data_IF_044671366859
#
_entry.id   IF_044671366859
#
_cell.length_a   1.000
_cell.length_b   1.000
_cell.length_c   1.000
_cell.angle_alpha   90.00
_cell.angle_beta   90.00
_cell.angle_gamma   90.00
#
_symmetry.space_group_name_H-M   'P 1'
#
loop_
_entity.id
_entity.type
_entity.pdbx_description
1 polymer ?
#
# COMPACT_ATOMS: atom_id res chain seq x y z
N UNK A 1 18.82 62.28 -30.77
CA UNK A 1 18.43 61.93 -29.55
C UNK A 1 19.30 60.56 -29.68
N UNK A 2 20.31 59.95 -29.12
CA UNK A 2 20.88 58.78 -29.27
C UNK A 2 20.13 57.83 -27.84
N UNK A 3 19.39 57.24 -27.60
CA UNK A 3 19.21 56.23 -26.59
C UNK A 3 20.68 55.25 -26.59
N UNK A 4 21.09 56.07 -25.17
CA UNK A 4 22.58 55.13 -24.62
C UNK A 4 21.53 54.08 -24.02
N UNK A 5 21.49 53.15 -24.51
CA UNK A 5 21.42 51.88 -23.76
C UNK A 5 22.57 51.30 -22.92
N UNK A 6 22.06 51.60 -21.81
CA UNK A 6 22.96 51.55 -20.26
C UNK A 6 23.29 49.79 -20.60
N UNK A 7 24.35 49.49 -20.33
CA UNK A 7 25.33 48.16 -19.91
C UNK A 7 24.06 47.61 -19.06
N UNK A 8 23.79 48.24 -17.66
CA UNK A 8 23.05 47.92 -16.91
C UNK A 8 21.47 46.62 -17.33
N UNK A 9 20.72 47.50 -18.58
CA UNK A 9 19.75 46.68 -18.63
C UNK A 9 20.18 45.32 -19.46
N UNK A 10 20.95 45.67 -19.88
CA UNK A 10 21.42 44.14 -20.45
C UNK A 10 21.68 42.83 -19.22
N UNK A 11 22.52 43.10 -18.48
CA UNK A 11 22.60 42.69 -16.98
C UNK A 11 21.31 42.44 -16.30
N UNK A 12 20.73 43.44 -16.69
CA UNK A 12 19.16 42.77 -15.39
C UNK A 12 18.41 41.74 -16.60
N UNK A 13 18.32 41.93 -17.86
CA UNK A 13 17.48 40.60 -18.52
C UNK A 13 18.64 39.58 -18.50
N UNK A 14 20.04 39.62 -18.65
CA UNK A 14 20.51 38.32 -17.96
C UNK A 14 20.16 37.52 -17.06
N UNK A 15 20.30 38.35 -15.53
CA UNK A 15 19.55 38.05 -14.59
C UNK A 15 18.60 37.47 -14.29
N UNK A 16 17.61 38.65 -15.03
CA UNK A 16 16.26 37.42 -14.80
C UNK A 16 15.87 36.17 -15.75
N UNK A 17 16.54 36.17 -16.52
CA UNK A 17 16.96 34.64 -17.55
C UNK A 17 17.33 33.75 -16.81
N UNK A 18 18.50 34.30 -16.10
CA UNK A 18 19.51 33.13 -14.97
C UNK A 18 18.26 32.63 -14.15
N UNK A 19 17.92 33.81 -13.36
CA UNK A 19 17.07 33.25 -12.49
C UNK A 19 15.64 32.32 -12.89
N UNK A 20 14.89 32.43 -13.98
CA UNK A 20 13.88 32.10 -14.57
C UNK A 20 14.19 30.48 -15.08
N UNK A 21 15.29 30.58 -15.42
CA UNK A 21 16.00 28.72 -15.77
C UNK A 21 15.76 28.46 -14.42
N UNK A 22 16.37 28.84 -13.65
CA UNK A 22 16.66 28.12 -12.18
C UNK A 22 15.33 28.32 -11.61
N UNK A 23 14.48 28.93 -11.75
CA UNK A 23 12.87 28.46 -11.16
C UNK A 23 12.40 27.38 -11.88
N UNK A 24 12.26 27.38 -13.52
CA UNK A 24 11.72 26.28 -13.93
C UNK A 24 12.69 24.86 -13.46
N UNK A 25 13.85 24.67 -13.73
CA UNK A 25 14.17 23.33 -12.72
C UNK A 25 14.09 23.29 -11.72
N UNK A 26 13.88 24.22 -10.63
CA UNK A 26 13.01 24.00 -9.08
C UNK A 26 11.82 23.38 -9.22
N UNK A 27 11.34 23.74 -10.33
CA UNK A 27 9.65 23.30 -9.79
C UNK A 27 9.43 22.00 -10.80
N UNK A 28 10.27 21.87 -11.44
CA UNK A 28 10.22 19.85 -12.29
C UNK A 28 10.60 19.11 -11.29
N UNK A 29 12.19 19.70 -10.41
CA UNK A 29 12.51 18.87 -9.33
C UNK A 29 11.96 18.69 -8.79
N UNK A 30 10.58 19.79 -7.78
CA UNK A 30 9.79 19.62 -6.90
C UNK A 30 8.92 18.11 -7.06
N UNK A 31 8.38 19.07 -8.31
CA UNK A 31 7.59 17.53 -9.51
C UNK A 31 7.95 16.46 -9.36
N UNK A 32 9.25 15.97 -9.56
CA UNK A 32 9.94 15.20 -9.68
C UNK A 32 9.71 14.12 -8.35
N UNK A 33 9.95 15.08 -7.19
CA UNK A 33 10.14 14.64 -5.84
C UNK A 33 8.71 14.20 -5.53
N UNK A 34 8.15 14.92 -5.58
CA UNK A 34 6.51 14.46 -5.57
C UNK A 34 6.09 13.63 -5.82
N UNK A 35 6.42 12.79 -7.15
CA UNK A 35 6.18 11.77 -7.62
C UNK A 35 6.64 10.74 -7.28
N UNK A 36 7.83 10.76 -6.81
CA UNK A 36 8.66 9.89 -6.28
C UNK A 36 8.15 9.29 -4.50
N UNK A 37 7.71 10.32 -3.96
CA UNK A 37 7.37 9.71 -2.64
C UNK A 37 5.90 9.47 -2.91
N UNK A 38 5.26 9.97 -3.84
CA UNK A 38 3.55 9.00 -4.25
C UNK A 38 4.59 7.48 -4.06
N UNK A 39 4.82 7.34 -5.11
CA UNK A 39 5.23 5.81 -5.51
C UNK A 39 6.26 5.05 -4.18
N UNK A 40 6.79 5.97 -3.81
CA UNK A 40 7.03 4.98 -2.64
C UNK A 40 6.65 4.67 -1.21
N UNK A 41 5.64 5.43 -1.43
CA UNK A 41 4.02 5.53 -0.39
C UNK A 41 3.51 4.17 -0.77
N UNK A 42 3.53 4.15 -2.45
CA UNK A 42 2.60 3.06 -2.64
C UNK A 42 3.25 1.81 -2.72
N UNK A 43 4.75 1.85 -3.19
CA UNK A 43 5.40 0.68 -2.59
C UNK A 43 5.52 0.22 -1.44
N UNK A 44 5.40 0.99 -0.16
CA UNK A 44 5.82 0.61 0.78
C UNK A 44 4.46 -0.05 2.04
N UNK A 45 3.44 0.57 1.17
CA UNK A 45 1.84 0.00 1.52
C UNK A 45 2.10 -1.29 0.75
N UNK A 46 2.41 -1.64 -0.88
CA UNK A 46 1.82 -3.27 -1.34
C UNK A 46 3.13 -3.97 -0.25
N UNK A 47 4.64 -3.40 0.31
CA UNK A 47 5.53 -3.87 0.39
C UNK A 47 5.17 -4.58 2.04
N UNK A 48 3.86 -3.81 2.85
CA UNK A 48 3.47 -4.13 4.19
C UNK A 48 2.51 -5.13 3.36
N UNK A 49 1.61 -5.30 2.85
CA UNK A 49 0.30 -5.71 2.40
C UNK A 49 1.37 -7.26 2.18
N UNK A 50 2.07 -7.68 1.58
CA UNK A 50 2.83 -8.80 1.19
C UNK A 50 3.60 -9.54 2.42
N UNK A 51 3.80 -9.08 3.46
CA UNK A 51 4.33 -9.15 4.45
C UNK A 51 3.33 -9.55 5.45
N UNK A 52 2.16 -8.79 5.24
CA UNK A 52 1.43 -9.48 6.33
C UNK A 52 0.32 -10.34 6.07
N UNK A 53 0.29 -10.64 4.76
CA UNK A 53 0.17 -11.68 3.98
C UNK A 53 0.60 -13.06 4.02
N UNK A 54 1.76 -13.31 4.19
CA UNK A 54 3.24 -14.09 3.77
C UNK A 54 2.83 -14.53 5.27
N UNK A 55 2.81 -13.59 6.62
CA UNK A 55 2.98 -14.14 7.82
C UNK A 55 1.77 -14.82 8.33
N UNK A 56 0.52 -14.38 7.76
CA UNK A 56 -1.11 -14.42 7.86
C UNK A 56 -0.80 -16.51 7.24
N UNK A 57 -0.31 -16.25 6.03
CA UNK A 57 -0.14 -17.63 4.75
C UNK A 57 0.44 -18.74 6.22
N UNK A 58 1.71 -18.65 6.93
CA UNK A 58 2.27 -19.16 7.95
C UNK A 58 1.24 -19.73 9.10
N UNK A 59 0.81 -19.07 9.60
CA UNK A 59 -0.15 -19.09 10.90
C UNK A 59 -1.60 -19.71 9.95
N UNK A 60 -2.14 -19.77 8.89
CA UNK A 60 -3.09 -20.45 8.46
C UNK A 60 -2.58 -21.90 8.48
N UNK A 61 -1.76 -21.58 8.06
CA UNK A 61 -0.66 -23.42 8.28
C UNK A 61 -0.60 -24.19 9.23
N UNK A 62 0.13 -23.12 10.33
CA UNK A 62 -0.02 -23.29 11.61
C UNK A 62 -1.07 -24.28 11.76
N UNK A 63 -2.46 -23.64 11.82
CA UNK A 63 -3.38 -24.11 12.21
C UNK A 63 -4.20 -24.70 11.73
N UNK A 64 -3.58 -25.64 10.90
CA UNK A 64 -4.22 -26.55 9.39
C UNK A 64 -5.57 -26.35 8.78
N UNK A 65 -5.73 -25.04 8.65
CA UNK A 65 -6.53 -23.86 7.78
C UNK A 65 -7.76 -23.94 8.48
N UNK A 66 -7.54 -23.83 9.79
CA UNK A 66 -8.73 -23.65 10.47
C UNK A 66 -9.20 -22.37 10.81
N UNK A 67 -10.05 -21.36 10.12
CA UNK A 67 -10.06 -19.88 10.10
C UNK A 67 -10.82 -19.53 11.43
N UNK A 68 -10.86 -20.26 12.17
CA UNK A 68 -11.55 -19.81 13.72
C UNK A 68 -10.65 -19.88 14.98
N UNK A 69 -9.55 -20.58 14.38
CA UNK A 69 -8.37 -20.37 15.49
C UNK A 69 -7.41 -19.30 14.92
N UNK A 70 -7.37 -18.95 13.71
CA UNK A 70 -6.72 -17.88 12.69
C UNK A 70 -7.27 -16.95 13.16
N UNK A 71 -8.47 -16.48 13.33
CA UNK A 71 -9.29 -15.46 13.73
C UNK A 71 -8.50 -15.29 15.41
N UNK A 72 -8.67 -16.41 15.93
CA UNK A 72 -8.31 -15.73 17.48
C UNK A 72 -6.93 -15.46 17.66
N UNK A 73 -6.15 -15.93 17.28
CA UNK A 73 -4.48 -15.78 16.79
C UNK A 73 -4.45 -14.69 16.21
N UNK A 74 -4.95 -14.27 15.56
CA UNK A 74 -4.59 -12.72 14.58
C UNK A 74 -5.46 -11.56 15.26
N UNK A 75 -6.08 -11.86 15.89
CA UNK A 75 -7.57 -11.32 16.74
C UNK A 75 -8.30 -10.81 16.28
N UNK A 76 -8.98 -11.16 14.60
CA UNK A 76 -9.97 -10.97 13.39
C UNK A 76 -11.50 -11.67 13.81
N UNK A 77 -12.06 -10.73 12.46
CA UNK A 77 -13.31 -11.06 12.95
C UNK A 77 -14.15 -12.36 11.88
N UNK A 78 -14.35 -13.17 12.17
CA UNK A 78 -15.30 -13.61 11.42
C UNK A 78 -16.54 -13.19 10.89
N UNK A 79 -17.18 -13.76 9.79
CA UNK A 79 -18.20 -13.03 9.16
C UNK A 79 -19.17 -14.00 9.44
N UNK A 80 -20.64 -13.77 9.45
CA UNK A 80 -21.54 -14.32 8.94
C UNK A 80 -21.51 -15.49 7.81
N UNK A 81 -20.95 -15.28 6.59
CA UNK A 81 -20.12 -15.70 5.28
C UNK A 81 -19.20 -16.85 6.11
N UNK A 82 -18.81 -16.71 6.93
CA UNK A 82 -17.46 -17.37 6.84
C UNK A 82 -16.27 -16.91 6.38
N UNK A 83 -15.71 -15.87 6.39
CA UNK A 83 -14.46 -15.19 5.98
C UNK A 83 -14.10 -14.72 7.20
N UNK A 84 -13.07 -14.44 7.12
CA UNK A 84 -11.95 -13.98 8.17
C UNK A 84 -11.56 -12.40 7.90
N UNK A 85 -11.85 -11.07 8.83
CA UNK A 85 -11.59 -10.46 8.26
C UNK A 85 -10.74 -9.81 9.30
N UNK A 86 -9.32 -8.59 9.10
CA UNK A 86 -9.02 -8.25 9.79
C UNK A 86 -8.63 -6.45 9.54
N UNK A 87 -8.25 -5.80 10.17
CA UNK A 87 -8.35 -4.27 10.51
C UNK A 87 -7.07 -3.89 10.30
N UNK A 88 -6.09 -2.81 9.83
CA UNK A 88 -5.04 -2.48 9.93
C UNK A 88 -5.47 -0.94 10.23
N UNK A 89 -4.37 -0.18 10.57
CA UNK A 89 -4.15 1.11 10.57
C UNK A 89 -3.38 1.72 9.58
N UNK A 90 -2.98 2.96 9.84
CA UNK A 90 -1.70 3.54 8.84
C UNK A 90 -0.38 3.13 9.11
N UNK A 91 -0.20 2.79 9.70
CA UNK A 91 1.02 1.89 10.35
C UNK A 91 1.28 0.63 10.42
N UNK A 92 0.11 -0.26 9.63
CA UNK A 92 -0.03 -1.39 9.50
C UNK A 92 -0.03 -2.21 10.99
N UNK A 93 -0.19 -1.71 12.00
CA UNK A 93 -0.87 -2.28 13.38
C UNK A 93 -1.91 -2.86 13.18
N UNK A 94 -2.52 -4.23 13.92
CA UNK A 94 -3.36 -4.84 13.60
C UNK A 94 -4.65 -3.78 15.09
N UNK A 95 -6.42 -3.58 14.24
CA UNK A 95 -6.81 -2.72 15.15
C UNK A 95 -8.00 -3.53 14.89
N UNK A 96 -8.86 -3.22 16.02
CA UNK A 96 -10.50 -4.55 15.96
C UNK A 96 -11.62 -3.48 15.58
N UNK A 97 -11.31 -2.24 14.97
CA UNK A 97 -11.96 -1.31 14.26
C UNK A 97 -12.00 -1.08 13.31
N UNK A 98 -12.82 -0.74 12.19
CA UNK A 98 -12.49 -0.34 10.88
C UNK A 98 -11.23 0.64 10.89
N UNK A 99 -10.20 -0.30 9.95
CA UNK A 99 -9.34 0.20 9.63
C UNK A 99 -8.75 0.86 8.47
N UNK A 100 -7.66 1.63 7.93
CA UNK A 100 -7.14 2.22 7.10
C UNK A 100 -6.70 0.97 5.50
N UNK A 101 -6.63 -0.51 6.16
CA UNK A 101 -6.54 -1.31 5.66
C UNK A 101 -6.98 -2.63 5.76
N UNK A 102 -7.45 -3.61 4.94
CA UNK A 102 -8.59 -4.50 5.30
C UNK A 102 -8.02 -5.66 4.66
N UNK A 103 -7.38 -7.04 5.47
CA UNK A 103 -7.14 -7.79 4.62
C UNK A 103 -8.73 -8.89 5.17
N UNK A 104 -8.88 -9.73 4.20
CA UNK A 104 -9.99 -10.54 3.67
C UNK A 104 -9.65 -12.08 3.83
N UNK A 105 -9.95 -13.16 4.02
CA UNK A 105 -9.62 -14.86 4.09
C UNK A 105 -10.90 -14.97 3.89
N UNK A 106 -11.07 -15.79 2.56
CA UNK A 106 -12.40 -16.64 2.17
C UNK A 106 -11.98 -18.18 2.12
N UNK A 107 -12.33 -19.26 2.99
CA UNK A 107 -12.19 -20.47 2.39
C UNK A 107 -12.96 -20.67 0.86
N UNK A 108 -12.12 -21.91 0.03
CA UNK A 108 -12.33 -22.06 -0.76
C UNK A 108 -12.94 -23.39 -0.44
N UNK A 109 -13.89 -24.15 -1.59
CA UNK A 109 -13.85 -26.07 -1.19
C UNK A 109 -13.23 -26.48 -2.21
N UNK A 110 -12.09 -27.64 -1.25
CA UNK A 110 -11.29 -28.05 -1.57
C UNK A 110 -11.73 -29.54 -1.34
N UNK A 111 -11.20 -31.11 -2.24
CA UNK A 111 -11.05 -32.22 -1.21
C UNK A 111 -9.92 -32.56 -1.10
N UNK A 112 -9.84 -32.80 0.29
CA UNK A 112 -8.43 -33.29 0.80
C UNK A 112 -7.56 -32.34 1.22
N UNK A 113 -7.32 -30.87 1.15
CA UNK A 113 -6.74 -30.06 2.18
C UNK A 113 -7.91 -28.34 2.04
N UNK A 114 -7.54 -27.81 2.99
CA UNK A 114 -8.47 -26.62 2.89
C UNK A 114 -7.24 -25.67 2.39
N UNK A 115 -7.72 -24.91 1.10
CA UNK A 115 -7.74 -23.56 0.06
C UNK A 115 -8.36 -22.03 0.89
N UNK A 116 -7.86 -21.13 0.61
CA UNK A 116 -8.66 -19.93 1.21
C UNK A 116 -7.96 -18.99 0.22
N UNK A 117 -8.75 -18.16 -0.19
CA UNK A 117 -8.56 -16.70 -0.76
C UNK A 117 -8.22 -15.74 -0.04
N UNK A 118 -6.64 -15.37 -0.16
CA UNK A 118 -6.16 -13.85 1.01
C UNK A 118 -6.55 -12.73 -0.10
N UNK A 119 -7.02 -11.45 0.06
CA UNK A 119 -7.25 -10.10 -0.27
C UNK A 119 -6.57 -9.22 0.52
N UNK A 120 -5.80 -8.23 0.55
CA UNK A 120 -5.34 -7.29 0.78
C UNK A 120 -5.96 -5.69 0.41
N UNK A 121 -6.78 -4.89 0.40
CA UNK A 121 -7.32 -3.71 0.19
C UNK A 121 -7.17 -2.83 1.18
N UNK A 122 -7.21 -1.43 0.69
CA UNK A 122 -7.10 -0.22 1.15
C UNK A 122 -8.58 0.25 1.62
N UNK A 123 -9.15 0.97 2.39
CA UNK A 123 -10.98 1.02 2.79
C UNK A 123 -11.28 1.89 2.08
N UNK A 124 -11.79 2.21 1.25
CA UNK A 124 -12.66 2.69 0.62
C UNK A 124 -12.26 3.21 -1.30
N UNK A 125 -10.97 2.02 -1.32
CA UNK A 125 -10.70 1.51 -2.51
C UNK A 125 -11.42 0.27 -2.98
N UNK A 126 -11.49 -0.31 -4.38
CA UNK A 126 -12.27 -1.27 -5.34
C UNK A 126 -10.98 -1.98 -5.69
N UNK A 127 -9.70 -1.12 -5.59
CA UNK A 127 -8.27 -2.14 -6.07
C UNK A 127 -8.21 -2.62 -4.80
N UNK A 128 -7.86 -4.07 -5.28
CA UNK A 128 -6.84 -4.60 -4.26
C UNK A 128 -5.27 -4.50 -4.78
N UNK A 129 -5.13 -4.76 -3.16
CA UNK A 129 -3.65 -4.24 -3.04
C UNK A 129 -2.57 -5.13 -2.97
N UNK A 130 -3.23 -6.09 -2.38
CA UNK A 130 -2.28 -7.55 -2.76
C UNK A 130 -3.37 -8.95 -2.88
N UNK A 131 -3.10 -9.81 -3.42
CA UNK A 131 -3.90 -11.28 -3.10
C UNK A 131 -2.82 -12.43 -3.27
N UNK A 132 -3.57 -13.32 -2.48
CA UNK A 132 -2.60 -15.00 -2.49
C UNK A 132 -3.58 -15.67 -2.14
N UNK A 133 -2.76 -16.75 -2.39
CA UNK A 133 -3.86 -18.24 -2.35
C UNK A 133 -3.38 -18.93 -1.36
N UNK A 134 -4.30 -19.60 -0.28
CA UNK A 134 -3.66 -20.26 0.93
C UNK A 134 -4.21 -21.41 0.69
N UNK A 135 -3.21 -22.59 0.95
CA UNK A 135 -3.24 -24.14 1.12
C UNK A 135 -2.93 -24.90 2.35
N UNK A 136 -3.12 -25.39 2.98
CA UNK A 136 -2.65 -26.04 4.44
C UNK A 136 -3.39 -27.30 4.20
N UNK A 137 -2.59 -28.19 4.31
CA UNK A 137 -2.67 -29.92 4.77
C UNK A 137 -3.95 -30.42 5.66
N UNK A 138 -4.60 -31.10 5.83
CA UNK A 138 -5.76 -31.37 6.31
C UNK A 138 -4.46 -32.93 7.16
N UNK A 139 -4.04 -32.78 8.18
CA UNK A 139 -3.48 -33.92 8.84
C UNK A 139 -4.71 -34.85 9.51
N UNK A 140 -4.32 -35.82 9.01
CA UNK A 140 -5.56 -36.99 9.15
C UNK A 140 -5.70 -37.78 10.89
#
# INVERSE_FOLDING_TARGET
>A
MTVRSSRSGLLVIELVIAVGVFALCAAICVGLFVQADRVSRDSAALGQAVTVSQNTAERYKTVQGDLERLAQDLDGTCTEDGALVLWFDSDWQPVQAEGEYQMTITQQPAEGYRKADLSVQQTGSDETLFALQLAAEVQP
#
